data_IF_088805862425
#
_entry.id   IF_088805862425
#
_cell.length_a   1.000
_cell.length_b   1.000
_cell.length_c   1.000
_cell.angle_alpha   90.00
_cell.angle_beta   90.00
_cell.angle_gamma   90.00
#
_symmetry.space_group_name_H-M   'P 1'
#
loop_
_entity.id
_entity.type
_entity.pdbx_description
1 polymer ?
#
# COMPACT_ATOMS: atom_id res chain seq x y z
N UNK A 1 6.53 8.72 -13.96
CA UNK A 1 5.12 8.54 -14.60
C UNK A 1 5.12 7.04 -15.31
N UNK A 2 4.36 6.37 -14.59
CA UNK A 2 4.24 4.94 -14.48
C UNK A 2 2.72 4.66 -14.49
N UNK A 3 2.33 4.30 -15.22
CA UNK A 3 0.52 3.88 -16.04
C UNK A 3 0.68 2.46 -15.42
N UNK A 4 -0.06 2.22 -14.67
CA UNK A 4 -0.90 1.14 -14.16
C UNK A 4 -1.51 0.77 -15.55
N UNK A 5 -1.16 -0.25 -16.19
CA UNK A 5 -1.22 -1.26 -17.03
C UNK A 5 -2.37 -1.84 -16.60
N UNK A 6 -3.73 -1.70 -17.10
CA UNK A 6 -5.46 -3.00 -16.79
C UNK A 6 -4.61 -3.96 -17.99
N UNK A 7 -4.08 -5.04 -17.08
CA UNK A 7 -4.08 -6.08 -17.70
C UNK A 7 -4.54 -7.28 -18.22
N UNK A 8 -4.42 -7.87 -19.62
CA UNK A 8 -5.04 -8.67 -20.52
C UNK A 8 -4.87 -9.77 -19.57
N UNK A 9 -5.97 -10.89 -19.25
CA UNK A 9 -5.71 -12.40 -18.73
C UNK A 9 -5.99 -13.53 -20.25
N UNK A 10 -4.74 -14.07 -20.32
CA UNK A 10 -4.54 -15.07 -21.24
C UNK A 10 -4.78 -16.50 -20.34
N UNK A 11 -5.52 -17.50 -21.26
CA UNK A 11 -6.29 -18.42 -20.33
C UNK A 11 -6.19 -19.54 -21.86
N UNK A 12 -5.35 -21.00 -21.12
CA UNK A 12 -5.43 -21.83 -21.82
C UNK A 12 -6.62 -22.78 -21.52
N UNK A 13 -7.34 -23.05 -22.39
CA UNK A 13 -8.42 -23.87 -23.21
C UNK A 13 -8.89 -24.75 -21.58
N UNK A 14 -7.70 -26.12 -21.40
CA UNK A 14 -7.53 -26.68 -20.68
C UNK A 14 -8.11 -26.12 -18.84
N UNK A 15 -7.89 -24.64 -18.70
CA UNK A 15 -8.12 -24.33 -17.46
C UNK A 15 -9.26 -23.16 -17.76
N UNK A 16 -10.11 -22.88 -18.53
CA UNK A 16 -11.03 -22.11 -18.52
C UNK A 16 -12.20 -22.51 -17.42
N UNK A 17 -12.97 -23.95 -18.24
CA UNK A 17 -14.12 -24.36 -17.40
C UNK A 17 -13.56 -24.69 -15.52
N UNK A 18 -12.56 -24.47 -15.02
CA UNK A 18 -11.76 -24.59 -14.22
C UNK A 18 -12.69 -23.40 -12.88
N UNK A 19 -13.60 -24.17 -11.79
CA UNK A 19 -14.25 -23.49 -10.90
C UNK A 19 -13.38 -22.22 -10.39
N UNK A 20 -12.33 -21.80 -10.51
CA UNK A 20 -11.92 -21.07 -10.06
C UNK A 20 -11.20 -19.60 -10.65
N UNK A 21 -11.17 -20.41 -12.24
CA UNK A 21 -10.94 -19.25 -13.38
C UNK A 21 -12.83 -18.94 -13.58
N UNK A 22 -13.29 -19.63 -14.00
CA UNK A 22 -15.15 -19.35 -14.04
C UNK A 22 -15.37 -18.82 -12.84
N UNK A 23 -14.95 -18.82 -11.51
CA UNK A 23 -15.31 -17.37 -10.17
C UNK A 23 -14.57 -16.38 -10.92
N UNK A 24 -13.67 -16.11 -11.26
CA UNK A 24 -12.90 -15.01 -11.60
C UNK A 24 -13.36 -14.43 -12.82
N UNK A 25 -13.06 -15.07 -13.71
CA UNK A 25 -14.69 -14.43 -14.96
C UNK A 25 -15.62 -13.93 -14.65
N UNK A 26 -16.67 -14.21 -13.82
CA UNK A 26 -17.73 -14.61 -13.86
C UNK A 26 -17.56 -12.67 -12.73
N UNK A 27 -17.05 -13.10 -11.80
CA UNK A 27 -16.86 -11.93 -10.57
C UNK A 27 -15.82 -10.58 -11.46
N UNK A 28 -14.69 -10.95 -12.05
CA UNK A 28 -14.02 -9.54 -13.01
C UNK A 28 -14.60 -9.66 -14.08
N UNK A 29 -14.54 -8.32 -14.38
CA UNK A 29 -14.70 -7.64 -15.79
C UNK A 29 -13.06 -7.32 -16.42
N UNK A 30 -12.59 -8.21 -16.35
CA UNK A 30 -11.38 -8.15 -17.15
C UNK A 30 -11.22 -8.10 -18.68
N UNK A 31 -10.84 -7.88 -19.78
CA UNK A 31 -10.69 -8.25 -20.98
C UNK A 31 -9.76 -9.67 -20.81
N UNK A 32 -10.60 -10.58 -21.41
CA UNK A 32 -9.75 -11.72 -21.30
C UNK A 32 -9.33 -12.53 -22.53
N UNK A 33 -8.88 -13.64 -23.09
CA UNK A 33 -8.59 -13.97 -24.23
C UNK A 33 -8.00 -15.71 -23.78
N UNK A 34 -9.44 -16.60 -24.11
CA UNK A 34 -9.00 -18.01 -23.82
C UNK A 34 -8.10 -18.11 -25.19
N UNK A 35 -6.77 -19.18 -25.15
CA UNK A 35 -6.48 -19.81 -25.72
C UNK A 35 -6.64 -21.56 -26.32
N UNK A 36 -7.11 -21.93 -27.93
CA UNK A 36 -7.31 -23.29 -27.62
C UNK A 36 -6.36 -23.79 -28.41
N UNK A 37 -5.92 -24.69 -28.62
CA UNK A 37 -5.07 -25.60 -29.93
C UNK A 37 -6.14 -26.29 -31.05
N UNK A 38 -7.42 -26.18 -30.66
CA UNK A 38 -8.52 -26.94 -31.52
C UNK A 38 -8.41 -25.86 -32.72
N UNK A 39 -7.93 -26.78 -33.83
CA UNK A 39 -8.03 -25.79 -35.07
C UNK A 39 -9.81 -25.68 -35.30
N UNK A 40 -9.93 -24.65 -35.61
CA UNK A 40 -11.61 -24.25 -36.25
C UNK A 40 -11.51 -24.36 -37.78
N UNK A 41 -12.71 -25.26 -38.30
CA UNK A 41 -12.09 -25.31 -39.56
C UNK A 41 -12.22 -23.94 -40.93
N UNK A 42 -12.48 -23.02 -40.04
CA UNK A 42 -12.01 -21.47 -40.59
C UNK A 42 -11.14 -20.98 -39.94
N UNK A 43 -9.93 -21.30 -40.09
CA UNK A 43 -8.53 -21.04 -39.70
C UNK A 43 -8.25 -19.39 -39.24
N UNK A 44 -8.18 -19.16 -38.40
CA UNK A 44 -7.87 -17.37 -38.14
C UNK A 44 -8.75 -16.36 -37.86
N UNK A 45 -9.96 -16.88 -37.42
CA UNK A 45 -11.23 -15.96 -36.93
C UNK A 45 -10.95 -15.97 -35.39
N UNK A 46 -10.85 -15.32 -34.69
CA UNK A 46 -11.38 -14.87 -33.13
C UNK A 46 -12.64 -14.50 -33.21
N UNK A 47 -13.56 -15.54 -32.43
CA UNK A 47 -14.32 -15.68 -32.09
C UNK A 47 -14.82 -15.16 -30.94
N UNK A 48 -15.32 -14.01 -30.34
CA UNK A 48 -15.75 -13.31 -29.12
C UNK A 48 -14.37 -13.18 -28.47
N UNK A 49 -13.61 -14.24 -27.83
CA UNK A 49 -12.53 -14.18 -26.59
C UNK A 49 -12.08 -15.41 -26.60
N UNK A 50 -11.89 -16.10 -27.90
CA UNK A 50 -11.31 -17.68 -28.18
C UNK A 50 -10.37 -17.10 -29.23
N UNK A 51 -8.97 -17.34 -28.85
CA UNK A 51 -7.76 -17.30 -30.22
C UNK A 51 -7.27 -19.08 -30.16
N UNK A 52 -7.77 -19.40 -31.28
CA UNK A 52 -7.52 -20.60 -32.12
C UNK A 52 -5.60 -20.55 -32.66
N UNK A 53 -4.83 -21.49 -32.24
CA UNK A 53 -3.59 -21.61 -32.98
C UNK A 53 -3.49 -23.01 -33.70
N UNK A 54 -2.78 -23.08 -35.14
CA UNK A 54 -2.05 -21.82 -35.30
C UNK A 54 -2.19 -20.41 -35.50
N UNK A 55 -1.63 -19.69 -35.33
CA UNK A 55 -2.22 -17.97 -35.51
C UNK A 55 -1.70 -17.97 -36.75
N UNK A 56 -2.23 -17.90 -38.13
CA UNK A 56 -1.95 -17.78 -39.66
C UNK A 56 -1.93 -16.20 -39.59
N UNK A 57 -3.02 -15.56 -38.99
CA UNK A 57 -3.29 -13.87 -39.42
C UNK A 57 -3.16 -13.01 -37.78
N UNK A 58 -2.39 -12.00 -37.77
CA UNK A 58 -2.35 -11.34 -36.59
C UNK A 58 -3.12 -10.35 -36.78
N UNK A 59 -3.83 -9.93 -37.85
CA UNK A 59 -5.07 -8.51 -38.00
C UNK A 59 -5.72 -8.68 -36.88
N UNK A 60 -6.83 -9.86 -37.02
CA UNK A 60 -7.74 -10.22 -36.05
C UNK A 60 -7.45 -10.01 -34.49
N UNK A 61 -6.43 -10.10 -34.86
CA UNK A 61 -5.32 -10.59 -32.76
C UNK A 61 -5.75 -8.82 -32.25
N UNK A 62 -4.71 -7.92 -33.56
CA UNK A 62 -4.70 -6.72 -33.22
C UNK A 62 -5.82 -5.73 -33.17
N UNK A 63 -7.20 -6.04 -34.19
CA UNK A 63 -8.13 -5.37 -34.41
C UNK A 63 -8.84 -5.53 -32.67
N UNK A 64 -9.08 -6.89 -32.18
CA UNK A 64 -9.20 -7.72 -30.88
C UNK A 64 -8.62 -6.47 -29.75
N UNK A 65 -7.61 -6.36 -29.75
CA UNK A 65 -6.78 -5.75 -28.44
C UNK A 65 -7.41 -4.68 -28.80
N UNK A 66 -7.36 -3.45 -30.11
CA UNK A 66 -7.50 -2.55 -30.09
C UNK A 66 -9.09 -2.32 -29.74
N UNK A 67 -9.96 -2.71 -30.18
CA UNK A 67 -10.85 -2.97 -29.83
C UNK A 67 -11.79 -2.48 -27.86
N UNK A 68 -11.00 -4.02 -27.61
CA UNK A 68 -11.08 -4.58 -25.98
C UNK A 68 -10.24 -3.90 -24.82
N UNK A 69 -8.77 -3.83 -25.43
CA UNK A 69 -7.68 -3.75 -24.47
C UNK A 69 -7.50 -1.93 -24.69
N UNK A 70 -7.35 -1.60 -25.89
CA UNK A 70 -6.90 0.04 -25.97
C UNK A 70 -8.14 1.14 -25.86
N UNK A 71 -9.25 0.62 -26.27
CA UNK A 71 -10.53 1.76 -25.67
C UNK A 71 -11.03 1.72 -24.46
N UNK A 72 -10.26 0.31 -23.25
CA UNK A 72 -10.66 0.74 -22.15
C UNK A 72 -9.35 1.83 -21.53
N UNK A 73 -8.46 1.97 -22.19
CA UNK A 73 -7.03 3.07 -22.20
C UNK A 73 -7.73 4.50 -22.44
N UNK A 74 -8.55 4.95 -23.13
CA UNK A 74 -9.03 5.97 -23.67
C UNK A 74 -10.25 6.57 -23.31
N UNK A 75 -10.85 6.35 -22.58
CA UNK A 75 -12.52 6.28 -21.69
C UNK A 75 -11.87 6.80 -20.05
N UNK A 76 -10.75 7.17 -20.28
CA UNK A 76 -10.37 8.19 -18.87
C UNK A 76 -10.95 9.76 -19.00
N UNK A 77 -11.07 10.31 -19.83
CA UNK A 77 -11.77 11.78 -19.83
C UNK A 77 -12.94 11.78 -20.24
N UNK A 78 -13.68 12.48 -19.19
CA UNK A 78 -15.57 12.31 -19.21
C UNK A 78 -16.08 11.69 -17.74
N UNK A 79 -15.94 12.23 -17.17
CA UNK A 79 -17.19 12.48 -16.45
C UNK A 79 -18.77 11.45 -16.09
N UNK A 80 -18.85 10.46 -15.45
CA UNK A 80 -20.30 10.37 -14.69
C UNK A 80 -20.49 9.30 -14.80
N UNK A 81 -21.21 8.63 -13.56
CA UNK A 81 -22.52 7.83 -13.32
C UNK A 81 -22.44 6.72 -13.34
N UNK A 82 -22.63 5.85 -12.01
CA UNK A 82 -23.15 4.50 -11.70
C UNK A 82 -23.15 3.40 -12.71
N UNK A 83 -22.45 2.24 -12.09
CA UNK A 83 -22.61 0.75 -11.69
C UNK A 83 -21.44 0.29 -11.53
N UNK A 84 -21.08 -0.62 -9.81
CA UNK A 84 -20.39 -1.38 -9.47
C UNK A 84 -19.21 -1.86 -9.48
N UNK A 85 -18.26 -0.71 -9.96
CA UNK A 85 -16.91 -1.41 -9.98
C UNK A 85 -16.30 -2.05 -8.86
N UNK A 86 -15.71 -3.45 -9.30
CA UNK A 86 -15.05 -4.43 -8.70
C UNK A 86 -14.20 -3.31 -8.06
N UNK A 87 -13.91 -2.65 -7.29
CA UNK A 87 -12.89 -1.72 -6.65
C UNK A 87 -11.95 -2.43 -6.22
N UNK A 88 -10.66 -2.50 -6.95
CA UNK A 88 -8.73 -2.67 -6.37
C UNK A 88 -9.59 -1.65 -5.50
N UNK A 89 -9.49 -1.67 -3.92
CA UNK A 89 -9.22 -1.26 -3.09
C UNK A 89 -8.05 0.08 -3.35
N UNK A 90 -8.19 1.47 -3.66
CA UNK A 90 -7.15 1.94 -3.97
C UNK A 90 -6.99 2.66 -2.37
N UNK A 91 -5.79 2.30 -1.41
CA UNK A 91 -5.34 2.57 -0.35
C UNK A 91 -5.72 4.25 -0.93
N UNK A 92 -6.37 5.05 -0.27
CA UNK A 92 -7.23 6.32 -0.16
C UNK A 92 -6.97 6.88 1.49
N UNK A 93 -7.23 8.17 1.48
CA UNK A 93 -7.74 8.87 2.40
C UNK A 93 -9.19 8.43 2.94
N UNK A 94 -9.64 8.09 2.26
CA UNK A 94 -11.05 6.96 3.08
C UNK A 94 -11.17 5.81 3.33
N UNK A 95 -9.74 5.17 2.70
CA UNK A 95 -9.80 3.58 3.28
C UNK A 95 -9.17 3.70 4.48
N UNK A 96 -7.87 4.90 5.03
CA UNK A 96 -7.14 4.74 5.73
C UNK A 96 -8.38 5.33 7.15
N UNK A 97 -9.58 6.48 6.84
CA UNK A 97 -10.42 6.47 7.83
C UNK A 97 -11.49 5.68 7.95
N UNK A 98 -11.88 4.19 7.20
CA UNK A 98 -12.69 3.28 6.88
C UNK A 98 -11.81 2.32 8.18
N UNK A 99 -10.55 2.27 8.34
CA UNK A 99 -9.95 1.22 8.81
C UNK A 99 -9.64 1.51 10.21
N UNK A 100 -9.29 2.97 10.48
CA UNK A 100 -9.55 3.59 11.95
C UNK A 100 -10.84 4.00 12.37
N UNK A 101 -12.05 3.66 11.77
CA UNK A 101 -13.65 4.25 12.21
C UNK A 101 -14.04 3.12 13.58
N UNK A 102 -14.35 3.91 14.36
CA UNK A 102 -14.90 3.61 15.19
C UNK A 102 -16.21 2.80 15.44
N UNK A 103 -16.89 2.93 14.00
CA UNK A 103 -17.92 2.21 13.85
C UNK A 103 -17.72 0.65 13.59
N UNK A 104 -16.38 0.65 13.29
CA UNK A 104 -15.70 -0.13 12.65
C UNK A 104 -14.79 -1.35 14.06
N UNK A 105 -15.72 -2.03 14.75
CA UNK A 105 -15.07 -2.23 15.95
C UNK A 105 -14.12 -3.09 15.83
N UNK A 106 -14.22 -4.44 15.02
CA UNK A 106 -13.32 -5.86 14.78
C UNK A 106 -13.05 -5.99 13.20
N UNK A 107 -12.05 -5.36 13.07
CA UNK A 107 -11.29 -5.83 10.97
C UNK A 107 -10.86 -6.97 11.34
N UNK A 108 -11.23 -7.61 10.33
CA UNK A 108 -9.85 -8.86 9.64
C UNK A 108 -9.25 -8.04 8.41
N UNK A 109 -7.62 -8.00 8.70
CA UNK A 109 -6.52 -7.10 8.35
C UNK A 109 -5.87 -8.65 7.09
N UNK A 110 -5.91 -8.44 6.20
CA UNK A 110 -5.52 -9.79 5.02
C UNK A 110 -4.45 -9.22 3.68
N UNK A 111 -3.84 -9.74 3.37
CA UNK A 111 -3.21 -9.50 1.84
C UNK A 111 -3.12 -10.78 0.88
N UNK A 112 -2.59 -10.83 -0.46
CA UNK A 112 -3.01 -12.06 -1.39
C UNK A 112 -2.06 -13.39 -0.20
N UNK A 113 -1.33 -13.57 0.36
CA UNK A 113 -0.96 -14.24 1.28
C UNK A 113 -1.94 -15.11 2.62
N UNK A 114 -3.39 -14.13 2.31
CA UNK A 114 -3.97 -14.38 3.27
C UNK A 114 -3.91 -13.46 4.64
N UNK A 115 -4.60 -14.11 5.70
CA UNK A 115 -4.39 -13.26 6.95
C UNK A 115 -3.33 -12.86 7.66
N UNK A 116 -3.27 -10.92 7.91
CA UNK A 116 -2.61 -10.64 8.50
C UNK A 116 -2.77 -10.46 10.04
N UNK A 117 -3.77 -10.17 10.50
CA UNK A 117 -4.17 -9.62 11.86
C UNK A 117 -5.35 -9.47 11.68
N UNK A 118 -6.11 -9.58 13.26
CA UNK A 118 -7.49 -9.29 13.65
C UNK A 118 -7.38 -8.04 14.61
N UNK A 119 -7.98 -6.76 14.52
CA UNK A 119 -7.84 -6.09 14.95
C UNK A 119 -9.14 -5.37 15.95
N UNK A 120 -8.88 -4.68 16.79
CA UNK A 120 -10.11 -4.05 17.78
C UNK A 120 -9.82 -2.78 17.74
N UNK A 121 -10.85 -1.85 16.88
CA UNK A 121 -10.21 0.04 17.03
C UNK A 121 -10.84 0.27 18.63
N UNK A 122 -12.02 -0.36 19.28
CA UNK A 122 -12.05 0.33 20.36
C UNK A 122 -11.18 -0.01 21.50
N UNK A 123 -10.58 -1.28 21.33
CA UNK A 123 -9.38 -1.31 22.59
C UNK A 123 -7.92 -1.04 21.88
N UNK A 124 -8.05 -0.63 20.41
CA UNK A 124 -6.46 -0.04 20.07
C UNK A 124 -5.82 -1.09 19.70
N UNK A 125 -6.02 -2.79 19.78
CA UNK A 125 -5.01 -4.20 19.87
C UNK A 125 -5.27 -4.63 18.74
N UNK A 126 -3.92 -5.33 18.72
CA UNK A 126 -4.26 -6.14 17.00
C UNK A 126 -3.58 -7.50 17.58
N UNK A 127 -4.22 -8.57 17.02
CA UNK A 127 -3.62 -10.05 17.27
C UNK A 127 -3.25 -10.57 15.99
N UNK A 128 -1.81 -10.86 15.82
CA UNK A 128 -1.76 -11.40 15.14
C UNK A 128 -1.71 -12.64 14.23
N UNK A 129 -1.68 -13.26 13.20
CA UNK A 129 -1.61 -14.63 12.24
C UNK A 129 -0.07 -14.52 12.87
N UNK A 130 -0.01 -16.20 13.90
CA UNK A 130 1.40 -16.67 13.97
C UNK A 130 2.36 -17.18 12.73
N UNK A 131 1.90 -17.53 11.97
CA UNK A 131 2.76 -18.12 11.18
C UNK A 131 3.64 -17.52 9.82
N UNK A 132 3.16 -16.21 10.61
CA UNK A 132 3.60 -14.83 9.43
C UNK A 132 5.31 -14.38 9.87
N UNK A 133 6.25 -14.84 9.55
CA UNK A 133 7.39 -14.64 10.13
C UNK A 133 7.98 -13.36 9.92
N UNK A 134 7.69 -12.82 8.89
CA UNK A 134 7.82 -10.91 8.34
C UNK A 134 6.39 -9.96 8.81
N UNK A 135 6.76 -9.39 9.62
CA UNK A 135 6.31 -7.77 9.56
C UNK A 135 6.09 -7.31 8.26
N UNK A 136 5.87 -7.95 7.15
CA UNK A 136 5.29 -7.12 6.04
C UNK A 136 4.14 -7.19 5.31
N UNK A 137 3.72 -6.47 4.13
CA UNK A 137 2.83 -6.95 3.38
C UNK A 137 2.64 -6.00 2.04
N UNK A 138 1.56 -6.09 1.58
CA UNK A 138 2.16 -5.34 -0.28
C UNK A 138 0.35 -4.82 -1.05
N UNK A 139 0.80 -3.90 -1.99
CA UNK A 139 -0.76 -3.10 -2.63
C UNK A 139 -1.79 -4.40 -2.23
N UNK A 140 -1.75 -5.25 -2.01
CA UNK A 140 -3.23 -6.39 -1.86
C UNK A 140 -3.96 -6.40 -0.71
N UNK A 141 -2.87 -5.56 0.35
CA UNK A 141 -3.39 -5.09 2.17
C UNK A 141 -5.25 -4.67 1.55
N UNK A 142 -5.73 -5.47 2.26
CA UNK A 142 -7.56 -5.46 2.80
C UNK A 142 -8.13 -5.37 3.94
N UNK A 143 -9.04 -5.10 4.00
CA UNK A 143 -9.96 -5.35 5.59
C UNK A 143 -11.39 -5.65 5.51
N UNK A 144 -11.84 -6.83 6.19
CA UNK A 144 -12.90 -6.48 5.91
C UNK A 144 -13.59 -6.87 7.80
N UNK A 145 -14.90 -6.66 8.16
CA UNK A 145 -15.43 -7.13 9.26
C UNK A 145 -14.91 -8.32 9.60
N UNK A 146 -14.86 -8.67 11.12
CA UNK A 146 -14.26 -9.84 11.32
C UNK A 146 -15.12 -10.87 11.51
N UNK A 147 -15.21 -12.25 11.70
CA UNK A 147 -16.16 -12.95 12.07
C UNK A 147 -15.75 -14.25 13.20
N UNK A 148 -16.20 -14.67 13.87
CA UNK A 148 -16.20 -15.34 14.72
C UNK A 148 -15.39 -16.32 14.59
N UNK A 149 -15.10 -16.96 13.14
CA UNK A 149 -14.11 -17.98 12.96
C UNK A 149 -12.98 -17.49 12.08
N UNK A 150 -12.61 -16.12 12.28
CA UNK A 150 -11.48 -15.69 11.26
C UNK A 150 -10.66 -15.34 13.05
N UNK A 151 -11.11 -15.36 14.37
CA UNK A 151 -10.82 -15.53 15.62
C UNK A 151 -9.63 -16.93 15.55
N UNK A 152 -9.77 -17.76 14.85
CA UNK A 152 -9.33 -18.95 14.92
C UNK A 152 -7.69 -18.88 14.56
N UNK A 153 -7.68 -17.91 13.62
CA UNK A 153 -6.49 -17.80 12.45
C UNK A 153 -5.56 -16.58 13.02
N UNK A 154 -5.78 -16.50 14.37
CA UNK A 154 -4.91 -15.13 15.19
C UNK A 154 -4.68 -15.97 16.53
N UNK A 155 -3.74 -15.73 17.02
CA UNK A 155 -2.78 -15.81 18.60
C UNK A 155 -3.36 -14.63 19.10
N UNK A 156 -4.45 -14.51 20.21
CA UNK A 156 -4.48 -13.88 21.32
C UNK A 156 -3.70 -14.11 22.44
N UNK A 157 -2.65 -14.55 22.41
CA UNK A 157 -1.59 -14.85 23.60
C UNK A 157 -1.18 -13.74 24.19
N UNK A 158 -0.73 -12.74 23.04
CA UNK A 158 0.14 -11.64 22.86
C UNK A 158 -0.58 -10.70 21.80
N UNK A 159 -1.06 -9.10 22.52
CA UNK A 159 -1.26 -8.26 21.94
C UNK A 159 -0.45 -7.39 21.95
N UNK A 160 -0.80 -6.78 20.63
CA UNK A 160 -0.13 -5.42 20.34
C UNK A 160 -0.76 -4.19 20.61
N UNK A 161 0.03 -2.84 20.43
CA UNK A 161 -0.89 -2.25 20.20
C UNK A 161 -0.91 -1.33 18.51
N UNK A 162 -2.51 -1.44 17.96
CA UNK A 162 -2.46 -0.98 16.77
C UNK A 162 -1.77 -0.49 15.87
N UNK A 163 -1.41 0.96 16.37
CA UNK A 163 -0.70 1.87 15.62
C UNK A 163 0.59 1.50 15.66
N UNK A 164 1.43 0.83 16.40
CA UNK A 164 2.57 0.47 16.69
C UNK A 164 2.56 -0.29 15.42
N UNK A 165 1.94 -1.38 15.70
CA UNK A 165 2.11 -2.82 14.66
C UNK A 165 1.50 -2.41 13.45
N UNK A 166 0.95 -1.57 13.03
CA UNK A 166 0.63 -1.22 11.83
C UNK A 166 1.23 -0.41 11.10
N UNK A 167 2.08 0.46 11.92
CA UNK A 167 3.54 1.52 11.55
C UNK A 167 4.50 0.42 11.22
N UNK A 168 4.86 -0.98 12.12
CA UNK A 168 5.59 -1.52 11.75
C UNK A 168 5.78 -1.75 10.46
N UNK A 169 4.38 -2.79 10.48
CA UNK A 169 3.60 -3.72 8.69
C UNK A 169 4.09 -3.00 7.90
N UNK A 170 3.72 -1.52 7.60
CA UNK A 170 4.02 -0.47 6.45
C UNK A 170 5.60 -0.07 6.43
N UNK A 171 6.16 -0.24 7.43
CA UNK A 171 7.70 0.61 7.28
C UNK A 171 8.16 -0.44 6.63
N UNK A 172 7.75 -1.41 7.25
CA UNK A 172 9.21 -2.90 6.53
C UNK A 172 8.34 -3.20 4.80
N UNK A 173 7.21 -2.42 4.55
CA UNK A 173 6.58 -2.93 2.99
C UNK A 173 7.54 -1.56 2.04
N UNK A 174 7.79 -2.31 0.87
CA UNK A 174 8.30 -1.47 -0.07
C UNK A 174 6.94 -0.97 -1.29
N UNK A 175 5.96 -1.32 -1.63
CA UNK A 175 5.23 -1.32 -1.94
C UNK A 175 4.41 -0.19 -2.44
N UNK A 176 4.31 0.61 -1.12
CA UNK A 176 3.23 1.54 -0.73
C UNK A 176 3.33 3.23 -1.67
N UNK A 177 3.88 3.17 -2.36
CA UNK A 177 4.64 4.41 -3.01
C UNK A 177 3.61 5.53 -2.97
N UNK A 178 2.32 5.48 -3.37
CA UNK A 178 1.61 6.01 -4.09
C UNK A 178 0.52 7.42 -2.74
N UNK A 179 0.83 7.08 -1.18
CA UNK A 179 0.15 7.65 -0.17
C UNK A 179 0.74 8.57 -0.25
N UNK A 180 2.14 9.20 -0.22
CA UNK A 180 2.91 10.37 0.81
C UNK A 180 3.41 11.11 -0.55
N UNK A 181 3.13 12.28 -0.50
CA UNK A 181 3.54 13.34 -1.45
C UNK A 181 4.89 13.81 -1.01
N UNK A 182 5.95 14.14 -1.98
CA UNK A 182 7.12 15.23 -1.24
C UNK A 182 7.06 16.26 -1.33
N UNK A 183 6.19 16.54 -1.90
CA UNK A 183 5.80 18.28 -2.12
C UNK A 183 5.09 18.72 -1.01
N UNK A 184 4.61 17.99 0.04
CA UNK A 184 3.66 18.91 1.08
C UNK A 184 4.56 18.84 2.53
N UNK A 185 3.85 19.48 3.65
CA UNK A 185 4.46 19.01 4.82
C UNK A 185 3.73 18.70 5.69
N UNK A 186 4.68 17.66 6.26
CA UNK A 186 4.15 16.35 7.62
C UNK A 186 4.40 16.97 8.57
N UNK A 187 3.73 16.39 9.58
CA UNK A 187 3.53 15.96 10.99
C UNK A 187 2.80 15.04 11.99
N UNK A 188 3.84 14.63 12.53
CA UNK A 188 3.32 13.29 13.29
C UNK A 188 3.15 13.73 14.65
N UNK A 189 1.99 12.46 14.70
CA UNK A 189 1.23 12.88 16.70
C UNK A 189 2.27 12.34 17.36
N UNK A 190 2.61 11.18 17.37
CA UNK A 190 2.94 10.65 18.56
C UNK A 190 4.80 9.61 17.63
N UNK A 191 5.69 9.60 18.35
CA UNK A 191 6.74 8.65 17.42
C UNK A 191 6.88 7.01 17.60
N UNK A 192 6.79 6.89 16.67
CA UNK A 192 6.38 5.78 16.07
C UNK A 192 7.58 4.47 17.03
N UNK A 193 7.38 3.16 17.30
CA UNK A 193 8.10 2.31 17.71
C UNK A 193 8.45 1.12 17.10
N UNK A 194 9.71 1.19 16.24
CA UNK A 194 10.09 0.46 15.29
C UNK A 194 10.75 -1.01 16.54
N UNK A 195 10.24 -2.26 15.88
CA UNK A 195 10.75 -3.33 16.13
C UNK A 195 12.05 -3.63 15.92
N UNK A 196 12.61 -3.56 15.11
CA UNK A 196 13.88 -3.84 14.35
C UNK A 196 14.86 -3.31 15.19
N UNK A 197 15.95 -3.25 15.55
CA UNK A 197 16.62 -1.82 16.00
C UNK A 197 17.62 -1.81 14.73
N UNK A 198 18.08 -2.06 13.81
CA UNK A 198 18.12 -1.54 12.40
C UNK A 198 17.47 0.02 12.12
N UNK A 199 16.43 -0.08 12.70
CA UNK A 199 15.09 0.85 11.76
C UNK A 199 15.12 2.08 13.02
N UNK A 200 15.44 1.78 14.48
CA UNK A 200 15.38 2.80 15.14
C UNK A 200 16.07 4.20 14.92
N UNK A 201 16.92 4.02 14.51
CA UNK A 201 18.33 5.10 14.12
C UNK A 201 17.62 6.20 13.11
N UNK A 202 17.17 5.85 12.03
CA UNK A 202 16.46 6.48 11.08
C UNK A 202 15.26 7.03 11.13
N UNK A 203 14.29 6.05 12.15
CA UNK A 203 12.96 6.11 12.56
C UNK A 203 13.02 7.98 13.43
N UNK A 204 14.21 7.36 14.50
CA UNK A 204 14.01 8.56 15.71
C UNK A 204 14.32 9.99 14.69
N UNK A 205 15.49 9.98 13.83
CA UNK A 205 15.82 10.97 13.46
C UNK A 205 14.58 11.58 12.56
N UNK A 206 13.86 10.76 11.67
CA UNK A 206 12.38 11.21 10.63
C UNK A 206 11.89 12.09 11.69
N UNK A 207 11.15 11.26 12.91
CA UNK A 207 10.38 11.66 14.31
C UNK A 207 10.89 12.97 14.50
N UNK A 208 12.05 12.91 15.47
CA UNK A 208 12.67 14.49 15.33
C UNK A 208 12.19 15.29 14.08
N UNK A 209 12.59 15.42 13.14
CA UNK A 209 12.32 16.60 12.35
C UNK A 209 10.52 16.84 11.92
N UNK A 210 9.77 15.88 11.94
CA UNK A 210 8.40 15.60 11.54
C UNK A 210 7.74 16.01 12.95
N UNK A 211 7.98 16.00 14.31
CA UNK A 211 7.30 16.22 15.19
C UNK A 211 6.90 17.59 15.36
N UNK A 212 7.65 19.07 14.80
CA UNK A 212 6.75 20.34 14.70
C UNK A 212 6.55 20.61 13.42
N UNK A 213 6.31 19.30 12.52
CA UNK A 213 5.74 19.75 10.94
C UNK A 213 6.94 20.36 10.29
N UNK A 214 7.55 19.53 9.62
CA UNK A 214 8.47 19.71 8.45
C UNK A 214 8.44 19.47 7.11
N UNK A 215 9.04 20.57 5.76
CA UNK A 215 8.38 20.10 4.57
C UNK A 215 9.64 19.13 4.55
N UNK A 216 8.82 18.04 3.77
CA UNK A 216 9.37 16.22 3.11
C UNK A 216 10.64 16.66 2.66
N UNK A 217 10.61 16.79 1.74
CA UNK A 217 12.13 17.47 0.54
C UNK A 217 13.32 17.96 1.55
N UNK A 218 13.14 18.90 2.69
CA UNK A 218 14.20 19.58 3.41
C UNK A 218 14.56 18.67 4.37
N UNK A 219 13.92 17.66 4.65
CA UNK A 219 14.10 16.68 5.65
C UNK A 219 14.88 15.46 4.86
N UNK A 220 14.57 15.50 3.90
CA UNK A 220 15.43 14.32 3.09
C UNK A 220 17.02 14.40 2.40
N UNK A 221 17.13 15.90 2.52
CA UNK A 221 18.41 16.53 1.84
C UNK A 221 19.05 16.66 3.29
N UNK A 222 18.51 16.86 4.88
CA UNK A 222 19.05 17.55 5.89
C UNK A 222 19.56 16.21 6.68
N UNK A 223 19.14 15.23 6.26
CA UNK A 223 18.87 13.68 6.89
C UNK A 223 20.03 13.10 6.13
N UNK A 224 20.12 13.25 5.12
CA UNK A 224 21.14 12.94 4.19
C UNK A 224 20.27 10.99 3.52
N UNK A 225 18.77 10.99 3.64
CA UNK A 225 18.30 9.81 3.52
C UNK A 225 17.42 10.31 2.09
N UNK A 226 17.27 8.85 1.55
CA UNK A 226 16.72 8.84 0.16
C UNK A 226 15.29 9.08 0.25
N UNK A 227 14.86 10.17 -0.64
CA UNK A 227 13.18 10.21 -0.56
C UNK A 227 12.38 9.57 -0.62
N UNK A 228 12.42 8.02 -0.57
CA UNK A 228 11.76 6.89 -0.86
C UNK A 228 11.90 6.36 0.80
N UNK A 229 12.72 6.84 1.55
CA UNK A 229 12.94 5.92 3.04
C UNK A 229 11.74 6.99 3.58
N UNK A 230 12.08 8.38 3.49
CA UNK A 230 11.41 9.55 4.08
C UNK A 230 9.78 9.18 3.40
N UNK A 231 9.10 9.13 2.09
CA UNK A 231 8.13 8.53 1.69
C UNK A 231 7.42 7.56 2.74
N UNK A 232 8.18 6.04 2.67
CA UNK A 232 8.09 5.17 3.18
C UNK A 232 7.67 5.10 4.54
N UNK A 233 8.13 6.19 5.59
CA UNK A 233 8.08 7.09 6.74
C UNK A 233 6.70 7.37 7.33
N UNK A 234 6.59 8.75 6.32
CA UNK A 234 5.47 9.25 6.36
C UNK A 234 3.97 7.86 5.78
N UNK A 235 4.02 7.25 4.48
CA UNK A 235 3.11 6.04 4.41
C UNK A 235 2.63 5.41 5.81
N UNK A 236 3.50 5.00 6.42
CA UNK A 236 3.69 4.43 7.43
C UNK A 236 2.89 5.15 8.71
N UNK A 237 3.13 6.48 9.04
CA UNK A 237 2.28 7.25 9.87
C UNK A 237 1.27 7.65 9.32
N UNK A 238 1.13 7.84 8.17
CA UNK A 238 -0.26 7.80 7.80
C UNK A 238 -0.97 6.50 7.82
N UNK A 239 -1.08 5.66 7.52
CA UNK A 239 -1.67 4.13 7.72
C UNK A 239 -1.98 3.60 9.16
N UNK A 240 -0.91 4.41 10.22
CA UNK A 240 -0.95 4.19 11.33
C UNK A 240 -1.53 4.96 11.85
N UNK A 241 -2.53 5.93 11.30
CA UNK A 241 -3.42 7.09 12.02
C UNK A 241 -2.53 7.82 12.56
N UNK A 242 -0.94 7.84 12.52
CA UNK A 242 0.00 9.05 13.83
C UNK A 242 0.45 10.25 12.99
N UNK A 243 0.23 10.77 11.81
CA UNK A 243 0.27 11.59 11.49
C UNK A 243 -0.57 12.47 10.44
N UNK A 244 0.01 13.46 9.93
CA UNK A 244 -0.89 14.26 9.29
C UNK A 244 0.19 14.95 7.67
N UNK A 245 -0.35 15.63 6.62
CA UNK A 245 -0.22 16.52 6.15
C UNK A 245 -0.81 17.91 6.68
N UNK A 246 0.50 19.06 7.12
CA UNK A 246 -0.36 19.93 7.36
C UNK A 246 -0.33 21.20 6.79
N UNK A 247 -0.34 22.69 6.52
CA UNK A 247 -0.26 23.69 5.81
C UNK A 247 1.23 24.22 6.19
N UNK A 248 1.93 24.78 5.24
CA UNK A 248 3.18 25.38 6.13
C UNK A 248 3.48 26.61 7.04
N UNK A 249 2.13 27.22 7.09
CA UNK A 249 2.00 27.88 8.77
C UNK A 249 2.15 27.38 9.88
N UNK A 250 1.83 25.87 9.81
CA UNK A 250 1.68 24.71 10.72
C UNK A 250 2.81 23.79 10.99
N UNK A 251 3.89 24.77 10.48
CA UNK A 251 5.21 23.86 10.39
C UNK A 251 6.23 24.72 11.62
N UNK A 252 6.92 24.36 12.42
CA UNK A 252 7.50 24.97 12.86
C UNK A 252 8.96 24.37 12.75
N UNK A 253 9.15 23.75 12.09
CA UNK A 253 10.54 22.81 12.15
C UNK A 253 11.45 23.79 11.27
N UNK A 254 12.20 24.16 11.59
CA UNK A 254 13.25 25.27 10.71
C UNK A 254 15.02 24.27 10.53
N UNK A 255 15.12 23.95 8.84
CA UNK A 255 16.30 23.58 8.40
C UNK A 255 17.55 24.60 8.68
N UNK A 256 18.26 24.03 9.54
CA UNK A 256 19.46 24.34 9.85
C UNK A 256 20.36 24.61 8.27
N UNK A 257 20.30 26.28 7.87
CA UNK A 257 20.89 26.61 6.55
C UNK A 257 22.65 26.11 6.67
N UNK A 258 23.28 25.35 6.00
CA UNK A 258 24.29 24.89 5.47
C UNK A 258 25.54 26.36 5.98
N UNK A 259 25.73 25.93 7.18
CA UNK A 259 27.71 26.11 7.69
C UNK A 259 28.32 25.53 7.81
N UNK A 260 29.38 25.62 6.52
CA UNK A 260 30.14 24.64 6.05
C UNK A 260 30.68 23.92 6.74
N UNK A 261 30.29 23.38 8.03
CA UNK A 261 31.27 22.59 8.95
C UNK A 261 30.49 20.76 8.87
N UNK A 262 31.16 20.03 8.44
CA UNK A 262 30.86 19.07 8.17
C UNK A 262 30.44 17.92 9.46
N UNK A 263 30.79 19.12 10.80
CA UNK A 263 30.70 18.04 12.25
C UNK A 263 29.50 18.69 13.26
N UNK A 264 28.51 19.26 12.64
CA UNK A 264 27.93 20.08 13.81
C UNK A 264 26.77 19.56 13.22
N UNK A 265 26.15 18.64 11.78
CA UNK A 265 24.91 17.84 11.62
C UNK A 265 24.49 17.03 12.28
N UNK A 266 25.34 16.52 13.04
CA UNK A 266 25.60 15.52 14.32
C UNK A 266 25.13 15.60 15.32
N UNK A 267 25.45 16.99 15.74
CA UNK A 267 25.95 17.86 17.25
C UNK A 267 24.13 18.07 17.58
N UNK A 268 23.47 18.82 17.00
CA UNK A 268 21.65 19.27 17.26
C UNK A 268 20.90 17.94 18.23
N UNK A 269 21.14 17.26 16.55
CA UNK A 269 20.05 15.75 17.20
C UNK A 269 20.69 14.50 17.79
N UNK A 270 21.62 14.55 17.86
CA UNK A 270 22.78 13.95 19.17
C UNK A 270 22.58 14.54 19.98
N UNK A 271 22.17 16.23 20.52
CA UNK A 271 22.25 16.88 21.44
C UNK A 271 20.36 16.45 21.95
N UNK A 272 19.59 16.78 21.25
CA UNK A 272 18.10 16.67 21.51
C UNK A 272 17.88 14.89 21.55
N UNK A 273 18.51 14.27 20.70
CA UNK A 273 18.03 12.67 20.95
C UNK A 273 18.79 12.32 22.44
N UNK A 274 19.96 13.02 22.64
CA UNK A 274 20.45 12.63 24.39
C UNK A 274 19.81 13.03 25.27
N UNK A 275 19.18 14.55 25.21
CA UNK A 275 18.26 15.24 26.26
C UNK A 275 16.83 14.10 26.15
N UNK A 276 16.31 13.81 25.45
CA UNK A 276 15.54 12.85 25.09
C UNK A 276 15.75 11.43 25.87
N UNK A 277 16.93 10.55 25.51
CA UNK A 277 17.46 9.42 26.84
C UNK A 277 17.83 10.13 27.91
N UNK A 278 18.32 11.15 27.91
CA UNK A 278 17.93 11.31 29.72
C UNK A 278 16.91 11.44 30.29
N UNK A 279 15.89 12.03 29.71
CA UNK A 279 14.34 12.14 30.15
C UNK A 279 13.83 11.05 30.24
N UNK A 280 13.59 9.77 29.56
CA UNK A 280 13.11 8.85 29.59
C UNK A 280 13.36 7.58 29.59
N UNK A 281 14.95 7.41 29.59
CA UNK A 281 15.52 6.17 29.93
C UNK A 281 15.56 4.86 29.13
N UNK A 282 15.90 5.15 27.83
CA UNK A 282 16.13 4.47 26.91
C UNK A 282 17.87 3.96 26.53
#
# INVERSE_FOLDING_TARGET
MTTFARGLLIINENFFDADNIQNILNKKKFPYLKITKTPLENGGTLHEHTLHYPLEKTEHLRSWLQANVLSLLKHTDVRSNSTLLNEISIIDEQFIKNLHSSENIKLHLFDDKGTLAIIDNRTQIAWLEPSRQKTQTNMSFNFTFAKTSDFTKVSRKKDYYLQDWLWNLIWCSKEFENLASADGYFKINHWPQPYQKEYRKVSLQLSACFIQGAKVTEVAKQLNQPIDVVLRFITACLMANNGQYVSANKCFYTPQTHSENSNTESHFLKNFIGKIRRRFGF
#
